data_IF_572724339492
#
_entry.id   IF_572724339492
#
_cell.length_a   1.000
_cell.length_b   1.000
_cell.length_c   1.000
_cell.angle_alpha   90.00
_cell.angle_beta   90.00
_cell.angle_gamma   90.00
#
_symmetry.space_group_name_H-M   'P 1'
#
loop_
_entity.id
_entity.type
_entity.pdbx_description
1 polymer ?
#
# COMPACT_ATOMS: atom_id res chain seq x y z
N UNK A 1 -2.46 3.54 10.02
CA UNK A 1 -2.09 3.45 8.65
C UNK A 1 -1.44 4.96 8.19
N UNK A 2 -1.99 5.91 8.67
CA UNK A 2 -1.99 7.04 8.98
C UNK A 2 -0.56 7.81 9.33
N UNK A 3 0.47 6.84 9.83
CA UNK A 3 1.72 7.50 10.21
C UNK A 3 2.92 7.12 9.00
N UNK A 4 2.09 6.03 8.04
CA UNK A 4 3.23 6.41 6.70
C UNK A 4 3.05 7.48 6.47
N UNK A 5 2.44 8.45 6.36
CA UNK A 5 2.17 9.65 5.57
C UNK A 5 1.82 10.05 4.31
N UNK A 6 0.76 9.25 4.17
CA UNK A 6 0.39 8.83 2.83
C UNK A 6 -0.46 9.87 1.97
N UNK A 7 -1.17 10.47 2.90
CA UNK A 7 -2.41 12.00 2.90
C UNK A 7 -3.36 10.68 2.71
N UNK A 8 -4.42 12.47 3.57
CA UNK A 8 -6.12 11.48 3.88
C UNK A 8 -6.62 10.82 2.47
N UNK A 9 -6.31 11.07 1.51
CA UNK A 9 -7.02 10.90 0.65
C UNK A 9 -6.58 8.85 0.29
N UNK A 10 -5.05 8.72 0.86
CA UNK A 10 -4.89 7.19 0.93
C UNK A 10 -5.22 6.71 1.38
N UNK A 11 -5.39 6.89 2.87
CA UNK A 11 -5.71 6.58 4.11
C UNK A 11 -7.57 6.05 4.21
N UNK A 12 -8.26 7.45 3.59
CA UNK A 12 -9.46 6.82 3.47
C UNK A 12 -10.14 5.88 2.49
N UNK A 13 -9.23 5.55 1.52
CA UNK A 13 -9.60 4.82 0.41
C UNK A 13 -9.21 3.13 0.65
N UNK A 14 -7.69 3.36 1.86
CA UNK A 14 -7.43 1.73 1.92
C UNK A 14 -8.29 1.56 3.38
N UNK A 15 -9.17 2.79 4.50
CA UNK A 15 -9.98 1.99 5.25
C UNK A 15 -11.37 1.78 4.57
N UNK A 16 -11.68 2.57 3.14
CA UNK A 16 -12.89 1.51 2.42
C UNK A 16 -12.69 0.47 2.05
N UNK A 17 -11.22 -0.05 1.70
CA UNK A 17 -10.54 -1.39 1.37
C UNK A 17 -10.46 -2.61 2.52
N UNK A 18 -10.96 -1.67 4.07
CA UNK A 18 -10.65 -2.46 5.34
C UNK A 18 -9.47 -2.49 5.65
N UNK A 19 -8.37 -1.75 4.65
CA UNK A 19 -6.87 -1.72 5.21
C UNK A 19 -6.70 -0.47 6.35
N UNK A 20 -6.97 -0.92 7.95
CA UNK A 20 -6.69 0.35 8.72
C UNK A 20 -5.30 -0.01 9.14
N UNK A 21 -4.60 -1.37 9.19
CA UNK A 21 -3.17 -1.28 9.96
C UNK A 21 -2.04 -1.51 8.80
N UNK A 22 -1.06 -1.51 9.21
CA UNK A 22 -0.12 -1.98 8.27
C UNK A 22 0.57 -3.20 7.76
N UNK A 23 -0.13 -3.86 9.19
CA UNK A 23 -0.44 -5.50 8.67
C UNK A 23 -1.17 -5.64 7.72
N UNK A 24 -2.37 -5.01 7.57
CA UNK A 24 -3.45 -5.58 6.92
C UNK A 24 -3.20 -5.00 5.46
N UNK A 25 -1.95 -3.95 5.30
CA UNK A 25 -1.70 -3.07 4.04
C UNK A 25 -0.29 -4.31 3.82
N UNK A 26 0.36 -4.81 4.32
CA UNK A 26 1.22 -6.05 3.51
C UNK A 26 0.29 -7.08 3.45
N UNK A 27 -0.85 -7.55 3.75
CA UNK A 27 -1.53 -8.86 3.79
C UNK A 27 -1.96 -8.71 2.53
N UNK A 28 -2.43 -7.48 2.05
CA UNK A 28 -3.21 -7.54 0.75
C UNK A 28 -2.00 -6.81 -0.11
N UNK A 29 -0.44 -6.08 0.13
CA UNK A 29 0.19 -6.44 -1.19
C UNK A 29 0.88 -7.88 -1.48
N UNK A 30 0.71 -8.57 -0.52
CA UNK A 30 1.02 -9.85 -0.81
C UNK A 30 -0.08 -10.66 -1.71
N UNK A 31 -1.02 -10.17 -1.71
CA UNK A 31 -2.00 -10.87 -2.78
C UNK A 31 -1.65 -9.74 -4.10
N UNK A 32 -0.69 -9.34 -3.96
CA UNK A 32 -0.65 -8.78 -5.62
C UNK A 32 -0.78 -6.65 -5.71
N UNK A 33 -0.01 -6.16 -6.63
CA UNK A 33 -0.23 -5.28 -6.39
C UNK A 33 -1.88 -4.57 -7.24
N UNK A 34 -1.86 -5.73 -8.12
CA UNK A 34 -3.28 -5.50 -8.67
C UNK A 34 -4.90 -5.04 -7.98
N UNK A 35 -4.63 -6.45 -6.51
CA UNK A 35 -5.59 -6.02 -5.77
C UNK A 35 -5.64 -4.06 -4.90
N UNK A 36 -4.23 -3.31 -4.86
CA UNK A 36 -4.53 -2.12 -4.47
C UNK A 36 -5.07 -1.19 -5.78
N UNK A 37 -4.47 -1.65 -7.18
CA UNK A 37 -5.00 -0.45 -8.43
C UNK A 37 -6.20 -0.40 -8.60
N UNK A 38 -7.21 -2.09 -8.12
CA UNK A 38 -8.15 -1.98 -8.06
C UNK A 38 -9.46 -1.08 -7.47
N UNK A 39 -8.90 -0.62 -6.42
CA UNK A 39 -9.16 0.12 -5.24
C UNK A 39 -9.54 1.33 -6.03
N UNK A 40 -10.79 1.85 -6.23
CA UNK A 40 -11.17 3.09 -6.54
C UNK A 40 -10.65 4.35 -5.60
N UNK A 41 -9.96 4.98 -6.37
CA UNK A 41 -9.00 6.42 -5.55
C UNK A 41 -7.90 6.06 -5.23
N UNK A 42 -7.28 4.43 -5.47
CA UNK A 42 -5.54 4.16 -4.94
C UNK A 42 -4.68 4.23 -6.33
N UNK A 43 -3.84 4.87 -7.09
CA UNK A 43 -3.62 4.92 -8.06
C UNK A 43 -1.93 4.36 -7.88
N UNK A 44 -1.34 4.32 -9.34
CA UNK A 44 0.34 3.83 -9.17
C UNK A 44 1.03 5.03 -8.41
N UNK A 45 0.77 6.29 -8.25
CA UNK A 45 1.55 7.05 -7.21
C UNK A 45 1.56 6.88 -5.90
N UNK A 46 0.08 6.49 -5.45
CA UNK A 46 -0.04 6.05 -3.98
C UNK A 46 0.49 4.73 -3.84
N UNK A 47 0.80 3.54 -5.00
CA UNK A 47 1.10 2.38 -4.58
C UNK A 47 2.36 2.93 -4.26
N UNK A 48 3.15 3.34 -4.97
CA UNK A 48 4.90 4.35 -4.71
C UNK A 48 5.09 4.27 -3.65
N UNK A 49 3.98 5.45 -2.73
CA UNK A 49 4.46 6.23 -1.79
C UNK A 49 4.15 5.63 -0.61
N UNK A 50 3.24 4.19 -0.70
CA UNK A 50 2.84 3.42 0.22
C UNK A 50 4.15 2.35 0.34
N UNK A 51 4.71 1.77 -0.84
CA UNK A 51 5.91 1.33 -0.58
C UNK A 51 6.93 1.99 -0.50
N UNK A 52 7.20 3.17 -0.64
CA UNK A 52 8.06 3.75 0.12
C UNK A 52 8.06 4.18 1.25
N UNK A 53 7.49 4.43 2.06
CA UNK A 53 6.94 5.18 3.33
C UNK A 53 7.01 3.56 4.10
N UNK A 54 6.73 2.30 3.83
CA UNK A 54 6.77 0.83 4.05
C UNK A 54 8.26 0.71 4.42
N UNK A 55 9.13 0.89 3.27
CA UNK A 55 10.54 0.66 3.36
C UNK A 55 11.67 1.77 4.40
N UNK A 56 10.60 2.76 4.59
CA UNK A 56 11.55 4.13 5.33
C UNK A 56 10.86 3.16 6.57
N UNK A 57 10.05 2.81 6.77
CA UNK A 57 9.57 2.55 8.47
C UNK A 57 10.57 1.30 8.77
N UNK A 58 11.24 0.55 7.84
CA UNK A 58 11.75 -0.63 8.04
C UNK A 58 11.17 -1.86 7.67
N UNK A 59 9.55 -1.92 7.20
CA UNK A 59 9.23 -3.27 6.82
C UNK A 59 9.53 -4.14 5.45
N UNK A 60 9.62 -5.11 5.68
CA UNK A 60 10.13 -5.86 4.35
C UNK A 60 8.75 -5.62 3.21
N UNK A 61 9.02 -5.14 2.28
CA UNK A 61 7.67 -5.59 1.28
C UNK A 61 7.68 -6.79 0.89
N UNK A 62 6.18 -7.11 0.57
CA UNK A 62 6.54 -8.84 -0.14
C UNK A 62 6.86 -9.02 -1.33
N UNK A 63 7.33 -10.16 -1.83
CA UNK A 63 7.95 -10.45 -3.03
C UNK A 63 6.56 -10.06 -3.90
N UNK A 64 5.44 -10.31 -3.78
CA UNK A 64 4.70 -9.88 -4.58
C UNK A 64 4.13 -8.71 -5.13
N UNK A 65 5.16 -7.84 -4.46
CA UNK A 65 4.69 -6.06 -4.87
C UNK A 65 6.01 -5.63 -4.80
N UNK A 66 7.20 -6.68 -4.87
CA UNK A 66 8.74 -6.34 -5.65
C UNK A 66 8.63 -6.68 -6.89
N UNK A 67 7.13 -6.91 -7.60
CA UNK A 67 7.13 -7.12 -8.98
C UNK A 67 7.48 -5.91 -9.62
N UNK A 68 8.24 -4.78 -10.16
CA UNK A 68 8.86 -3.51 -10.67
C UNK A 68 9.51 -4.87 -11.92
N UNK A 69 8.91 -5.13 -12.68
CA UNK A 69 9.84 -5.96 -13.97
C UNK A 69 10.34 -4.66 -14.78
N UNK A 70 11.85 -5.01 -14.56
CA UNK A 70 12.74 -4.28 -14.98
C UNK A 70 12.29 -4.01 -16.41
#
# INVERSE_FOLDING_TARGET
ISELGLGTRVDNVLEEAGIKTIADVLERLEGGEQALLEVSGFGRKSLIDLKKALRQQGYKIPEAAEEITV
#
